data_IF_952460257653
#
_entry.id   IF_952460257653
#
_cell.length_a   1.000
_cell.length_b   1.000
_cell.length_c   1.000
_cell.angle_alpha   90.00
_cell.angle_beta   90.00
_cell.angle_gamma   90.00
#
_symmetry.space_group_name_H-M   'P 1'
#
loop_
_entity.id
_entity.type
_entity.pdbx_description
1 polymer ?
#
# COMPACT_ATOMS: atom_id res chain seq x y z
N UNK A 1 -23.67 21.82 7.53
CA UNK A 1 -22.31 21.42 7.16
C UNK A 1 -21.36 21.20 8.44
N UNK A 2 -21.54 19.85 8.86
CA UNK A 2 -21.37 19.82 10.47
C UNK A 2 -20.16 19.75 10.88
N UNK A 3 -19.75 20.71 11.54
CA UNK A 3 -18.22 20.28 12.34
C UNK A 3 -17.41 19.49 12.64
N UNK A 4 -18.62 18.09 12.99
CA UNK A 4 -18.03 16.50 13.24
C UNK A 4 -17.31 15.90 12.17
N UNK A 5 -18.02 16.40 10.99
CA UNK A 5 -17.43 15.78 9.29
C UNK A 5 -16.28 16.44 8.92
N UNK A 6 -15.64 17.91 9.76
CA UNK A 6 -14.10 18.39 9.29
C UNK A 6 -12.94 17.92 10.47
N UNK A 7 -13.26 17.55 11.72
CA UNK A 7 -12.52 16.66 12.47
C UNK A 7 -12.29 15.65 12.26
N UNK A 8 -13.36 14.80 11.98
CA UNK A 8 -12.94 12.86 11.45
C UNK A 8 -12.20 13.31 10.42
N UNK A 9 -11.83 13.76 9.52
CA UNK A 9 -10.97 13.94 8.19
C UNK A 9 -9.48 14.47 8.37
N UNK A 10 -9.57 15.56 9.49
CA UNK A 10 -8.05 16.39 9.97
C UNK A 10 -7.38 14.67 10.81
N UNK A 11 -8.41 14.29 11.58
CA UNK A 11 -7.27 12.94 11.98
C UNK A 11 -7.23 11.97 11.68
N UNK A 12 -8.27 11.44 11.06
CA UNK A 12 -7.45 10.10 9.57
C UNK A 12 -6.61 10.57 8.63
N UNK A 13 -6.08 11.89 8.53
CA UNK A 13 -4.61 12.22 7.86
C UNK A 13 -3.78 12.50 8.85
N UNK A 14 -3.53 12.31 9.85
CA UNK A 14 -2.43 12.63 10.96
C UNK A 14 -2.09 11.30 10.95
N UNK A 15 -3.32 10.38 10.81
CA UNK A 15 -2.80 9.15 11.14
C UNK A 15 -2.37 8.21 10.22
N UNK A 16 -3.21 8.38 8.75
CA UNK A 16 -2.24 7.86 7.89
C UNK A 16 -0.90 8.39 7.83
N UNK A 17 -0.92 9.93 7.90
CA UNK A 17 0.57 10.36 8.13
C UNK A 17 1.51 9.53 8.98
N UNK A 18 1.40 9.56 10.34
CA UNK A 18 2.10 8.37 11.22
C UNK A 18 2.28 7.15 10.82
N UNK A 19 1.09 6.36 10.10
CA UNK A 19 1.14 4.83 9.46
C UNK A 19 2.35 4.88 8.47
N UNK A 20 2.22 5.81 7.46
CA UNK A 20 3.02 6.02 6.24
C UNK A 20 4.85 6.47 6.89
N UNK A 21 4.95 7.49 7.89
CA UNK A 21 5.77 8.33 8.31
C UNK A 21 6.82 7.30 9.03
N UNK A 22 6.34 5.90 9.93
CA UNK A 22 7.08 5.20 10.61
C UNK A 22 7.43 3.73 9.56
N UNK A 23 6.05 3.77 8.52
CA UNK A 23 6.92 2.67 7.21
C UNK A 23 8.06 3.50 6.57
N UNK A 24 8.44 4.18 6.30
CA UNK A 24 9.27 5.34 5.60
C UNK A 24 10.75 5.13 6.59
N UNK A 25 10.64 5.43 7.76
CA UNK A 25 11.33 5.60 9.10
C UNK A 25 12.20 4.79 9.14
N UNK A 26 11.19 3.47 9.18
CA UNK A 26 11.71 1.79 9.85
C UNK A 26 12.86 1.11 8.54
N UNK A 27 12.46 1.74 7.27
CA UNK A 27 12.95 1.37 6.26
C UNK A 27 14.25 1.90 6.40
N UNK A 28 14.65 3.08 6.98
CA UNK A 28 15.65 4.11 6.34
C UNK A 28 16.73 3.73 7.68
N UNK A 29 16.36 3.41 9.02
CA UNK A 29 17.00 2.52 10.05
C UNK A 29 17.93 0.95 9.88
N UNK A 30 17.05 0.53 8.68
CA UNK A 30 17.88 -0.47 8.05
C UNK A 30 18.75 -0.84 6.96
N UNK A 31 18.92 0.52 6.69
CA UNK A 31 19.93 0.76 5.68
C UNK A 31 21.10 1.78 6.19
N UNK A 32 22.39 1.27 7.20
CA UNK A 32 23.42 1.57 7.96
C UNK A 32 23.96 0.60 7.23
N UNK A 33 25.30 0.49 6.67
CA UNK A 33 26.66 0.20 6.15
C UNK A 33 27.41 -0.07 7.11
N UNK A 34 27.94 -1.41 8.24
CA UNK A 34 28.70 -1.39 9.10
C UNK A 34 30.09 -0.96 8.48
N UNK A 35 30.91 0.32 8.58
CA UNK A 35 31.79 0.58 8.45
C UNK A 35 32.90 0.48 9.67
N UNK A 36 33.39 -0.78 9.68
CA UNK A 36 34.68 -1.03 10.55
C UNK A 36 35.68 -1.23 9.62
N UNK A 37 36.47 0.51 9.45
CA UNK A 37 37.93 0.87 9.34
C UNK A 37 38.88 -0.09 9.81
N UNK A 38 39.83 -0.42 8.44
CA UNK A 38 41.47 -1.05 8.36
C UNK A 38 41.91 -1.05 7.18
N UNK A 39 43.27 -0.21 7.08
CA UNK A 39 43.79 0.68 6.10
C UNK A 39 44.70 -0.61 5.97
N UNK A 40 44.85 -1.18 4.68
CA UNK A 40 45.98 -1.80 4.03
C UNK A 40 46.23 -1.21 2.30
N UNK A 41 47.03 -0.60 1.77
CA UNK A 41 47.42 -0.37 0.56
C UNK A 41 48.29 -0.84 -0.58
N UNK A 42 47.73 -1.56 -1.46
CA UNK A 42 48.33 -1.97 -2.36
C UNK A 42 47.52 -2.29 -3.84
N UNK A 43 48.25 -1.35 -4.75
CA UNK A 43 47.59 -1.46 -5.92
C UNK A 43 47.48 -2.94 -7.31
N UNK A 44 46.54 -2.85 -7.21
CA UNK A 44 45.76 -3.47 -8.79
C UNK A 44 44.66 -3.01 -9.77
N UNK A 45 44.97 -2.74 -10.67
CA UNK A 45 43.97 -2.13 -11.97
C UNK A 45 43.09 -3.48 -12.12
N UNK A 46 41.93 -3.29 -10.94
CA UNK A 46 40.68 -4.18 -11.50
C UNK A 46 39.93 -2.57 -12.21
N UNK A 47 39.02 -3.27 -13.53
CA UNK A 47 38.38 -2.57 -14.14
C UNK A 47 37.00 -2.37 -13.14
N UNK A 48 36.63 -1.23 -12.50
CA UNK A 48 35.69 -0.78 -12.19
C UNK A 48 34.17 -1.21 -13.41
N UNK A 49 33.79 -2.54 -13.15
CA UNK A 49 32.54 -3.20 -13.20
C UNK A 49 31.38 -2.46 -11.96
N UNK A 50 30.75 -1.25 -12.09
CA UNK A 50 30.07 -0.74 -11.54
C UNK A 50 29.09 -1.51 -11.55
N UNK A 51 28.89 -2.42 -10.55
CA UNK A 51 27.77 -2.91 -10.16
C UNK A 51 26.56 -2.30 -9.97
N UNK A 52 25.23 -2.66 -11.20
CA UNK A 52 24.64 -1.28 -11.30
C UNK A 52 23.83 -1.63 -9.46
N UNK A 53 23.62 -0.38 -8.58
CA UNK A 53 23.23 -0.20 -7.50
C UNK A 53 21.84 0.37 -7.94
N UNK A 54 21.02 -0.66 -7.52
CA UNK A 54 19.45 -0.41 -7.28
C UNK A 54 18.62 -0.44 -8.30
N UNK A 55 17.64 -0.98 -8.80
CA UNK A 55 16.52 -0.85 -9.25
C UNK A 55 16.05 0.62 -9.47
N UNK A 56 16.08 0.62 -10.61
CA UNK A 56 15.69 2.62 -11.13
C UNK A 56 14.53 2.31 -10.74
N UNK A 57 13.71 2.47 -9.47
CA UNK A 57 12.58 2.69 -8.48
C UNK A 57 11.78 4.07 -9.44
N UNK A 58 10.67 4.30 -10.09
CA UNK A 58 10.24 5.05 -10.42
C UNK A 58 9.66 5.76 -9.62
N UNK A 59 9.01 5.44 -8.99
CA UNK A 59 8.11 6.14 -7.53
C UNK A 59 8.26 5.32 -6.41
N UNK A 60 8.24 6.28 -5.28
CA UNK A 60 8.02 5.68 -3.98
C UNK A 60 7.04 4.65 -3.46
N UNK A 61 6.39 5.24 -3.49
CA UNK A 61 4.52 4.22 -3.70
C UNK A 61 3.83 4.04 -4.65
N UNK A 62 3.15 2.60 -4.41
CA UNK A 62 2.08 2.61 -5.41
C UNK A 62 0.90 2.51 -4.63
N UNK A 63 -0.27 3.24 -4.83
CA UNK A 63 -1.16 2.67 -3.74
C UNK A 63 -2.30 2.22 -4.69
N UNK A 64 -2.56 1.21 -3.93
CA UNK A 64 -3.98 0.56 -4.77
C UNK A 64 -5.16 0.49 -3.99
N UNK A 65 -6.54 1.55 -4.23
CA UNK A 65 -7.75 1.43 -3.23
C UNK A 65 -8.91 1.42 -4.63
N UNK A 66 -9.96 0.91 -3.99
CA UNK A 66 -11.08 1.45 -4.79
C UNK A 66 -11.51 2.94 -4.44
N UNK A 67 -11.42 3.40 -5.93
CA UNK A 67 -11.85 4.76 -5.61
C UNK A 67 -13.22 4.65 -5.28
N UNK A 68 -14.46 4.54 -5.54
CA UNK A 68 -15.30 4.60 -4.89
C UNK A 68 -15.78 4.87 -3.02
N UNK A 69 -14.82 3.94 -2.55
CA UNK A 69 -15.03 3.67 -1.00
C UNK A 69 -13.95 4.81 -0.47
N UNK A 70 -13.04 5.46 -1.11
CA UNK A 70 -12.22 5.94 -0.21
C UNK A 70 -12.57 7.87 -0.76
N UNK A 71 -13.20 8.38 -0.05
CA UNK A 71 -13.26 9.61 0.44
C UNK A 71 -12.68 10.58 -0.40
N UNK A 72 -12.82 11.18 -1.37
CA UNK A 72 -11.91 12.21 -1.70
C UNK A 72 -10.85 12.79 -1.45
N UNK A 73 -11.85 13.19 0.22
CA UNK A 73 -10.14 13.67 1.67
C UNK A 73 -9.98 12.87 1.84
N UNK A 74 -9.87 11.69 2.13
CA UNK A 74 -8.87 10.68 2.38
C UNK A 74 -7.59 10.42 1.89
N UNK A 75 -7.64 9.96 0.57
CA UNK A 75 -6.82 9.95 -0.46
C UNK A 75 -5.87 11.54 -0.80
N UNK A 76 -7.15 12.28 -0.54
CA UNK A 76 -6.02 13.56 -1.34
C UNK A 76 -5.49 14.14 -0.02
N UNK A 77 -5.56 13.80 1.18
CA UNK A 77 -4.91 14.22 2.54
C UNK A 77 -3.32 13.80 2.50
N UNK A 78 -3.52 12.40 1.87
CA UNK A 78 -2.54 11.28 1.96
C UNK A 78 -1.51 11.83 0.68
N UNK A 79 -2.11 12.16 -0.14
CA UNK A 79 -1.31 13.17 -1.28
C UNK A 79 -0.69 14.23 -0.81
N UNK A 80 -1.00 15.13 -0.08
CA UNK A 80 -1.08 16.37 0.19
C UNK A 80 0.78 16.45 1.43
N UNK A 81 0.54 14.97 2.09
CA UNK A 81 1.45 14.75 3.09
C UNK A 81 2.59 14.42 2.07
N UNK A 82 2.48 12.94 0.82
CA UNK A 82 3.37 12.69 0.53
C UNK A 82 4.28 13.84 -0.32
N UNK A 83 3.49 14.69 -1.00
CA UNK A 83 4.25 15.90 -1.77
C UNK A 83 4.84 16.85 -0.86
N UNK A 84 4.53 16.96 0.56
CA UNK A 84 4.92 17.88 1.60
C UNK A 84 5.82 17.29 2.06
N UNK A 85 6.40 15.76 1.85
CA UNK A 85 7.74 15.12 2.24
C UNK A 85 8.58 14.58 1.08
N UNK A 86 8.24 15.38 0.01
CA UNK A 86 9.65 14.45 -1.27
C UNK A 86 8.57 13.21 -1.69
N UNK A 87 7.73 12.36 -0.79
CA UNK A 87 7.49 11.18 -1.50
C UNK A 87 7.31 11.05 -2.89
N UNK A 88 7.46 10.28 -3.91
CA UNK A 88 6.95 10.27 -5.40
C UNK A 88 5.80 9.02 -4.78
N UNK A 89 4.69 9.48 -5.63
CA UNK A 89 3.59 8.31 -5.50
C UNK A 89 2.92 7.82 -7.06
N UNK A 90 2.96 7.11 -7.73
CA UNK A 90 1.86 6.58 -8.48
C UNK A 90 0.54 7.63 -8.68
N UNK A 91 0.48 7.85 -9.92
CA UNK A 91 -1.16 8.83 -9.89
C UNK A 91 -1.72 7.92 -10.69
N UNK A 92 -2.55 7.14 -10.02
CA UNK A 92 -4.01 6.54 -11.25
C UNK A 92 -5.28 7.17 -11.25
N UNK A 93 -5.47 8.38 -11.18
CA UNK A 93 -6.64 9.73 -10.88
C UNK A 93 -7.24 9.67 -12.41
N UNK A 94 -5.42 9.83 -13.48
CA UNK A 94 -5.88 10.32 -14.89
C UNK A 94 -6.09 8.90 -15.76
N UNK A 95 -6.16 7.79 -15.43
CA UNK A 95 -6.09 6.53 -16.14
C UNK A 95 -7.89 6.07 -15.73
N UNK A 96 -8.34 5.87 -17.04
CA UNK A 96 -9.66 5.02 -17.17
C UNK A 96 -9.33 3.86 -16.40
N UNK A 97 -9.84 3.67 -15.44
CA UNK A 97 -9.98 2.05 -15.05
C UNK A 97 -10.93 0.87 -16.05
N UNK A 98 -10.25 0.18 -16.78
CA UNK A 98 -10.63 -0.64 -17.82
C UNK A 98 -11.30 -2.02 -16.96
N UNK A 99 -11.37 -3.48 -17.92
CA UNK A 99 -11.29 -4.14 -17.46
C UNK A 99 -10.13 -4.95 -17.18
N UNK A 100 -9.01 -5.03 -17.47
CA UNK A 100 -7.49 -5.43 -17.10
C UNK A 100 -6.36 -4.22 -17.12
N UNK A 101 -5.72 -4.35 -15.71
CA UNK A 101 -4.59 -3.55 -15.60
C UNK A 101 -3.59 -3.24 -17.40
N UNK A 102 -3.48 -2.32 -17.08
CA UNK A 102 -2.88 -1.96 -18.41
C UNK A 102 -0.64 -1.97 -17.87
N UNK A 103 -0.25 -2.32 -18.92
CA UNK A 103 1.34 -2.69 -18.71
C UNK A 103 1.98 -1.39 -18.14
N UNK A 104 1.51 0.08 -18.39
CA UNK A 104 1.96 0.68 -17.45
C UNK A 104 1.75 1.15 -16.08
N UNK A 105 0.41 0.48 -15.57
CA UNK A 105 0.40 -0.02 -14.22
C UNK A 105 1.43 -0.76 -13.79
N UNK A 106 1.47 -2.23 -14.69
CA UNK A 106 2.30 -2.93 -14.13
C UNK A 106 3.94 -2.69 -13.80
N UNK A 107 4.16 -1.87 -14.53
CA UNK A 107 6.01 -1.33 -14.71
C UNK A 107 5.42 -0.13 -13.34
N UNK A 108 4.88 0.37 -13.00
CA UNK A 108 4.55 1.07 -11.72
C UNK A 108 4.42 0.34 -10.60
N UNK A 109 3.72 -0.58 -10.56
CA UNK A 109 3.80 -1.30 -9.45
C UNK A 109 5.12 -2.22 -9.06
N UNK A 110 5.51 -2.86 -9.96
CA UNK A 110 7.07 -3.59 -10.27
C UNK A 110 7.96 -2.18 -9.81
N UNK A 111 8.20 -0.66 -10.29
CA UNK A 111 8.77 0.37 -10.29
C UNK A 111 8.52 1.12 -9.00
N UNK A 112 7.83 0.77 -7.81
CA UNK A 112 7.42 0.97 -6.45
C UNK A 112 7.78 0.43 -5.44
N UNK A 113 9.12 1.31 -4.92
CA UNK A 113 9.23 0.57 -3.52
C UNK A 113 8.46 0.22 -2.53
N UNK A 114 7.55 0.95 -2.27
CA UNK A 114 6.43 0.64 -1.39
C UNK A 114 5.12 0.21 -1.98
N UNK A 115 4.25 -0.59 -1.61
CA UNK A 115 2.75 -0.67 -2.52
C UNK A 115 1.84 -0.89 -0.65
N UNK A 116 0.85 0.46 -0.85
CA UNK A 116 0.04 0.84 0.29
C UNK A 116 -1.15 -0.13 -0.52
N UNK A 117 -2.13 -1.13 0.11
CA UNK A 117 -3.09 -1.73 -0.10
C UNK A 117 -4.29 -1.25 0.77
N UNK A 118 -4.83 -0.17 0.54
CA UNK A 118 -6.75 0.37 1.02
C UNK A 118 -7.30 -0.57 0.97
N UNK A 119 -7.35 -1.47 1.83
CA UNK A 119 -8.83 -2.90 1.60
C UNK A 119 -10.07 -2.03 2.09
N UNK A 120 -10.92 -2.19 1.34
CA UNK A 120 -12.24 -1.49 1.78
C UNK A 120 -13.50 -2.65 1.72
N UNK A 121 -14.64 -2.12 2.05
CA UNK A 121 -15.60 -2.95 1.77
C UNK A 121 -15.83 -3.38 0.40
N UNK A 122 -15.62 -2.17 -0.70
CA UNK A 122 -15.80 -2.72 -2.04
C UNK A 122 -14.69 -3.21 -2.62
N UNK A 123 -13.56 -3.21 -2.40
CA UNK A 123 -12.30 -3.21 -2.90
C UNK A 123 -12.53 -4.83 -3.78
N UNK A 124 -12.74 -5.78 -3.28
CA UNK A 124 -13.29 -6.69 -4.12
C UNK A 124 -14.18 -6.44 -5.50
N UNK A 125 -15.21 -5.45 -5.51
CA UNK A 125 -16.19 -5.52 -6.46
C UNK A 125 -15.39 -5.19 -7.56
N UNK A 126 -14.29 -4.41 -7.59
CA UNK A 126 -13.23 -4.35 -8.45
C UNK A 126 -12.41 -5.21 -9.55
N UNK A 127 -12.47 -5.89 -10.54
CA UNK A 127 -11.26 -6.48 -11.05
C UNK A 127 -10.11 -5.74 -11.01
N UNK A 128 -9.97 -4.89 -11.94
CA UNK A 128 -8.84 -3.88 -11.81
C UNK A 128 -7.94 -4.15 -10.25
N UNK A 129 -8.41 -3.93 -9.28
CA UNK A 129 -7.91 -3.86 -7.81
C UNK A 129 -7.44 -4.74 -7.32
N UNK A 130 -8.45 -6.24 -7.67
CA UNK A 130 -7.80 -7.57 -8.14
C UNK A 130 -6.73 -7.99 -8.44
N UNK A 131 -6.57 -7.51 -9.67
CA UNK A 131 -5.27 -7.54 -10.67
C UNK A 131 -4.42 -6.84 -10.03
N UNK A 132 -4.50 -5.82 -9.89
CA UNK A 132 -3.18 -4.52 -8.87
C UNK A 132 -2.62 -6.13 -7.65
N UNK A 133 -3.64 -6.48 -7.09
CA UNK A 133 -3.42 -6.94 -5.51
C UNK A 133 -2.52 -8.16 -6.09
N UNK A 134 -2.86 -9.14 -7.33
CA UNK A 134 -2.18 -10.33 -8.05
C UNK A 134 -1.38 -9.74 -8.16
N UNK A 135 -0.57 -8.64 -8.84
CA UNK A 135 0.72 -8.25 -9.13
C UNK A 135 1.81 -7.54 -8.06
N UNK A 136 1.15 -6.90 -6.77
CA UNK A 136 2.07 -6.24 -5.86
C UNK A 136 2.40 -7.68 -5.21
N UNK A 137 1.36 -8.46 -4.73
CA UNK A 137 2.10 -9.24 -4.07
C UNK A 137 2.91 -10.23 -4.13
N UNK A 138 2.83 -10.61 -5.78
CA UNK A 138 4.04 -10.69 -6.87
C UNK A 138 5.29 -10.19 -6.48
N UNK A 139 5.54 -8.70 -6.34
CA UNK A 139 6.45 -8.15 -6.56
C UNK A 139 6.69 -8.02 -5.21
N UNK A 140 6.00 -8.20 -4.25
CA UNK A 140 6.11 -8.54 -2.60
C UNK A 140 7.50 -9.90 -2.27
N UNK A 141 6.92 -11.19 -3.21
CA UNK A 141 7.85 -12.37 -3.21
C UNK A 141 8.90 -12.12 -4.23
N UNK A 142 9.02 -11.61 -5.45
CA UNK A 142 10.01 -11.62 -6.63
C UNK A 142 10.81 -10.61 -6.39
N UNK A 143 10.24 -9.22 -5.54
CA UNK A 143 11.35 -7.84 -5.39
C UNK A 143 11.54 -7.61 -4.01
N UNK A 144 11.16 -8.51 -3.07
CA UNK A 144 11.38 -7.84 -1.98
C UNK A 144 10.28 -6.53 -1.78
N UNK A 145 9.29 -6.16 -1.80
CA UNK A 145 8.53 -4.99 -2.42
C UNK A 145 7.71 -5.01 -1.16
N UNK A 146 7.83 -3.90 -0.24
CA UNK A 146 7.24 -3.97 1.00
C UNK A 146 5.83 -3.58 0.97
N UNK A 147 4.61 -3.77 1.18
CA UNK A 147 3.62 -3.85 1.47
C UNK A 147 2.81 -3.94 2.66
N UNK A 148 2.21 -2.27 2.72
CA UNK A 148 1.72 -1.63 3.54
C UNK A 148 -0.14 -2.02 3.47
N UNK A 149 -0.53 -3.01 3.94
CA UNK A 149 -2.20 -3.21 4.35
C UNK A 149 -2.48 -2.38 4.72
N UNK A 150 -4.06 -1.43 4.68
CA UNK A 150 -4.91 -0.66 5.38
C UNK A 150 -6.00 -1.18 5.43
N UNK A 151 -6.93 -2.19 6.70
CA UNK A 151 -7.63 -2.79 6.53
C UNK A 151 -8.55 -1.16 7.11
N UNK A 152 -9.49 -0.62 5.87
CA UNK A 152 -10.88 0.27 6.34
C UNK A 152 -12.06 0.00 6.24
N UNK A 153 -12.50 -0.21 7.58
CA UNK A 153 -14.20 -0.17 7.78
C UNK A 153 -14.20 -1.68 7.62
N UNK A 154 -13.14 -2.65 7.24
CA UNK A 154 -13.41 -3.99 7.55
C UNK A 154 -12.23 -4.80 8.25
N UNK A 155 -12.98 -6.04 8.80
CA UNK A 155 -12.08 -7.18 9.07
C UNK A 155 -10.97 -8.16 8.84
N UNK A 156 -9.87 -7.67 8.86
CA UNK A 156 -8.78 -8.83 7.98
C UNK A 156 -9.29 -10.48 7.97
N UNK A 157 -10.50 -11.09 8.91
CA UNK A 157 -10.34 -12.07 8.94
C UNK A 157 -11.77 -12.15 7.81
N UNK A 158 -12.64 -11.39 7.81
CA UNK A 158 -13.63 -11.50 6.11
C UNK A 158 -12.57 -11.21 5.09
N UNK A 159 -11.27 -10.63 5.21
CA UNK A 159 -10.52 -10.29 3.77
C UNK A 159 -9.87 -12.04 3.78
N UNK A 160 -9.36 -12.91 4.77
CA UNK A 160 -8.87 -13.60 4.60
C UNK A 160 -9.56 -15.11 4.01
N UNK A 161 -10.80 -14.92 4.87
CA UNK A 161 -11.22 -16.11 5.01
C UNK A 161 -12.32 -15.93 3.50
N UNK A 162 -12.49 -14.68 3.26
CA UNK A 162 -13.46 -14.23 2.00
C UNK A 162 -15.21 -14.22 2.56
N UNK A 163 -15.75 -13.74 3.89
CA UNK A 163 -16.33 -13.54 4.30
C UNK A 163 -17.34 -12.58 4.80
N UNK A 164 -18.07 -12.65 5.12
CA UNK A 164 -18.77 -11.53 5.57
C UNK A 164 -19.62 -10.30 4.48
N UNK A 165 -19.45 -9.38 4.49
CA UNK A 165 -20.03 -8.51 3.24
C UNK A 165 -18.61 -8.35 2.21
N UNK A 166 -17.45 -8.19 1.89
CA UNK A 166 -16.94 -8.65 1.90
C UNK A 166 -16.68 -9.74 0.59
N UNK A 167 -16.86 -10.47 1.46
CA UNK A 167 -17.30 -12.01 0.81
C UNK A 167 -18.04 -12.02 -0.35
N UNK A 168 -19.61 -11.43 0.03
CA UNK A 168 -20.09 -11.34 -0.78
C UNK A 168 -19.80 -10.95 -2.43
N UNK A 169 -19.63 -9.54 -1.98
CA UNK A 169 -19.27 -8.92 -3.08
C UNK A 169 -17.96 -9.84 -3.86
N UNK A 170 -16.98 -10.33 -3.21
CA UNK A 170 -15.96 -11.01 -3.73
C UNK A 170 -16.75 -12.25 -4.86
N UNK A 171 -17.82 -12.75 -4.14
CA UNK A 171 -18.62 -13.42 -5.28
C UNK A 171 -19.44 -13.43 -6.52
N UNK A 172 -19.79 -12.34 -5.84
CA UNK A 172 -20.56 -11.64 -7.43
C UNK A 172 -19.71 -11.16 -8.14
N UNK A 173 -18.36 -10.57 -8.16
CA UNK A 173 -17.46 -10.49 -8.86
C UNK A 173 -16.55 -11.46 -9.67
N UNK A 174 -16.47 -12.85 -8.69
CA UNK A 174 -16.50 -13.34 -9.20
C UNK A 174 -17.80 -14.84 -10.42
N UNK A 175 -18.16 -14.16 -10.69
CA UNK A 175 -19.70 -14.50 -11.77
C UNK A 175 -18.85 -14.79 -13.11
N UNK A 176 -18.75 -15.51 -13.82
CA UNK A 176 -18.35 -15.76 -15.02
C UNK A 176 -16.83 -15.49 -15.61
N UNK A 177 -15.88 -15.75 -13.85
CA UNK A 177 -14.93 -15.64 -13.98
C UNK A 177 -14.20 -17.30 -14.27
N UNK A 178 -12.86 -17.46 -14.79
CA UNK A 178 -12.35 -18.54 -14.89
C UNK A 178 -11.82 -18.89 -13.10
N UNK A 179 -11.74 -20.32 -13.16
CA UNK A 179 -11.32 -20.95 -12.03
C UNK A 179 -10.09 -20.43 -11.29
N UNK A 180 -9.12 -20.39 -12.53
CA UNK A 180 -7.99 -19.71 -12.53
C UNK A 180 -7.42 -18.40 -11.81
N UNK A 181 -8.32 -18.14 -12.58
CA UNK A 181 -8.67 -16.19 -12.18
C UNK A 181 -9.31 -15.65 -10.70
N UNK A 182 -10.62 -16.86 -10.35
CA UNK A 182 -10.50 -17.00 -9.26
C UNK A 182 -9.72 -17.46 -7.95
N UNK A 183 -8.46 -17.88 -8.31
CA UNK A 183 -8.08 -18.79 -7.42
C UNK A 183 -6.66 -17.82 -7.25
N UNK A 184 -6.32 -16.71 -7.93
CA UNK A 184 -5.54 -16.09 -7.99
C UNK A 184 -5.57 -15.03 -6.76
N UNK A 185 -6.82 -14.23 -7.19
CA UNK A 185 -7.51 -13.11 -6.42
C UNK A 185 -7.32 -13.83 -5.11
N UNK A 186 -8.00 -15.05 -4.56
CA UNK A 186 -8.30 -15.86 -3.11
C UNK A 186 -6.88 -15.00 -2.51
N UNK A 187 -5.91 -15.99 -3.26
CA UNK A 187 -4.48 -16.59 -2.42
C UNK A 187 -3.96 -15.17 -2.23
N UNK A 188 -3.94 -13.75 -3.35
CA UNK A 188 -3.45 -12.60 -3.05
C UNK A 188 -4.19 -11.72 -2.13
N UNK A 189 -5.44 -12.15 -1.81
CA UNK A 189 -6.37 -11.48 -0.88
C UNK A 189 -6.00 -12.33 0.99
N UNK A 190 -5.99 -13.62 0.70
CA UNK A 190 -5.48 -14.30 1.83
C UNK A 190 -3.79 -13.76 2.18
N UNK A 191 -3.38 -13.67 1.37
CA UNK A 191 -1.71 -13.37 1.44
C UNK A 191 -1.61 -11.70 2.45
N UNK A 192 -2.05 -10.70 1.24
CA UNK A 192 -2.38 -9.82 1.32
C UNK A 192 -3.38 -9.40 3.27
N UNK A 193 -4.25 -10.39 3.77
CA UNK A 193 -4.66 -10.26 5.02
C UNK A 193 -3.92 -10.94 6.24
N UNK A 194 -3.01 -11.45 5.61
CA UNK A 194 -1.70 -12.06 6.72
C UNK A 194 -1.13 -11.07 6.70
N UNK A 195 -0.34 -10.24 5.97
CA UNK A 195 0.73 -9.17 6.29
C UNK A 195 0.25 -8.20 7.49
N UNK A 196 1.31 -7.84 8.26
CA UNK A 196 1.46 -6.98 9.31
C UNK A 196 0.49 -5.68 8.54
N UNK A 197 -0.36 -5.06 9.42
CA UNK A 197 -0.97 -3.75 8.47
C UNK A 197 -1.89 -3.11 9.94
N UNK A 198 -2.35 -1.89 8.83
CA UNK A 198 -3.06 -0.98 10.07
C UNK A 198 -4.69 -0.81 9.61
N UNK A 199 -5.40 -1.38 10.91
CA UNK A 199 -7.27 -1.30 10.90
C UNK A 199 -7.62 0.65 11.18
N UNK A 200 -8.30 0.72 9.93
CA UNK A 200 -8.35 2.15 10.42
C UNK A 200 -10.02 2.34 11.91
N UNK A 201 -10.44 1.36 12.14
CA UNK A 201 -11.13 1.56 13.67
C UNK A 201 -10.64 2.06 14.73
N UNK A 202 -8.85 1.93 14.36
CA UNK A 202 -7.88 2.07 15.58
C UNK A 202 -7.74 3.20 15.24
N UNK A 203 -7.91 4.09 14.50
CA UNK A 203 -8.10 5.64 14.11
C UNK A 203 -9.16 6.04 15.27
N UNK A 204 -10.38 6.07 15.90
CA UNK A 204 -10.89 6.21 16.46
C UNK A 204 -10.20 6.09 17.95
N UNK A 205 -10.05 5.27 18.38
CA UNK A 205 -9.09 4.79 19.54
C UNK A 205 -8.60 5.66 19.89
N UNK A 206 -6.87 6.11 19.22
CA UNK A 206 -6.03 7.45 19.10
C UNK A 206 -6.29 8.57 19.72
N UNK A 207 -8.07 8.80 18.82
CA UNK A 207 -8.49 9.64 18.56
C UNK A 207 -9.11 10.20 20.32
N UNK A 208 -9.79 8.89 21.39
CA UNK A 208 -10.13 9.13 22.18
C UNK A 208 -8.95 9.51 23.16
N UNK A 209 -7.90 8.85 23.39
CA UNK A 209 -6.60 8.81 24.01
C UNK A 209 -5.82 10.38 24.02
N UNK A 210 -6.07 11.09 23.27
CA UNK A 210 -5.37 11.71 22.97
C UNK A 210 -6.01 13.45 23.51
N UNK A 211 -7.41 13.05 23.25
CA UNK A 211 -8.80 13.84 24.43
C UNK A 211 -8.73 13.42 25.49
N UNK A 212 -8.16 12.62 26.48
CA UNK A 212 -8.34 12.01 27.41
C UNK A 212 -6.57 13.01 28.66
N UNK A 213 -5.74 12.89 27.54
CA UNK A 213 -4.45 13.96 28.07
C UNK A 213 -4.67 15.33 27.50
N UNK A 214 -5.06 15.60 27.01
CA UNK A 214 -5.05 17.21 26.70
C UNK A 214 -7.04 17.49 27.51
N UNK A 215 -7.28 17.25 28.67
CA UNK A 215 -8.24 17.51 29.50
C UNK A 215 -7.63 17.47 31.12
#
# INVERSE_FOLDING_TARGET
MDSSGLLTNVFAAAIGFFVIFKMFRSHQENKEPDSSSSSSSSSSSSSSSSVPSSNNCTYDVFPSFRGEDVRKNFFSHIQKEFQRKGITHFNDNEIKRGESIRPEIISAIRGSKFAIVLLSRNYASSKWCLDELVEIMKCKEELDQTVLPIFYEVEPSHIKKLTGDFGKVFRKTCAGRSKEEIERWRKSLEDVATTVGYHSINWFISTCALYYYSL
#
